data_IF_758650926812
#
_entry.id   IF_758650926812
#
_cell.length_a   1.000
_cell.length_b   1.000
_cell.length_c   1.000
_cell.angle_alpha   90.00
_cell.angle_beta   90.00
_cell.angle_gamma   90.00
#
_symmetry.space_group_name_H-M   'P 1'
#
loop_
_entity.id
_entity.type
_entity.pdbx_description
1 polymer ?
#
# COMPACT_ATOMS: atom_id res chain seq x y z
N UNK A 1 -8.31 -4.68 11.57
CA UNK A 1 -7.19 -3.74 11.01
C UNK A 1 -7.20 -3.92 9.70
N UNK A 2 -7.51 -3.19 8.60
CA UNK A 2 -7.03 -3.62 7.45
C UNK A 2 -5.63 -3.14 6.77
N UNK A 3 -5.01 -3.95 5.99
CA UNK A 3 -4.42 -4.79 5.21
C UNK A 3 -4.15 -4.35 3.75
N UNK A 4 -2.62 -3.57 3.67
CA UNK A 4 -2.56 -3.30 2.18
C UNK A 4 -1.06 -3.36 1.73
N UNK A 5 -0.64 -3.82 0.36
CA UNK A 5 0.13 -4.33 -0.62
C UNK A 5 -0.20 -2.48 -1.26
N UNK A 6 1.34 -1.68 -1.08
CA UNK A 6 1.70 -0.35 -1.34
C UNK A 6 2.45 -0.71 -2.25
N UNK A 7 2.81 -0.06 -3.54
CA UNK A 7 3.76 -0.51 -4.53
C UNK A 7 4.13 0.70 -5.47
N UNK A 8 5.26 1.84 -5.51
CA UNK A 8 5.32 2.60 -5.92
C UNK A 8 6.91 2.58 -6.62
N UNK A 9 6.55 3.78 -7.56
CA UNK A 9 7.78 4.42 -8.39
C UNK A 9 8.21 5.40 -8.33
N UNK A 10 9.75 5.97 -7.82
CA UNK A 10 10.22 7.54 -7.74
C UNK A 10 10.04 8.27 -8.76
N UNK A 11 9.94 9.05 -8.94
CA UNK A 11 10.46 10.11 -10.35
C UNK A 11 12.07 10.58 -10.30
N UNK A 12 12.43 10.78 -11.14
CA UNK A 12 13.87 10.97 -11.50
C UNK A 12 14.51 12.24 -10.46
N UNK A 13 13.57 13.19 -10.60
CA UNK A 13 14.07 13.93 -9.32
C UNK A 13 14.29 13.55 -8.01
N UNK A 14 13.39 12.61 -7.31
CA UNK A 14 13.19 12.27 -6.07
C UNK A 14 14.49 11.11 -6.06
N UNK A 15 14.71 10.57 -7.14
CA UNK A 15 16.20 9.46 -6.90
C UNK A 15 17.53 10.44 -7.00
N UNK A 16 17.21 11.68 -7.53
CA UNK A 16 18.42 12.62 -7.62
C UNK A 16 18.64 12.83 -6.13
N UNK A 17 17.53 14.09 -5.66
CA UNK A 17 17.40 13.99 -4.19
C UNK A 17 17.86 13.00 -3.19
N UNK A 18 17.79 12.10 -3.49
CA UNK A 18 17.27 10.69 -2.50
C UNK A 18 19.15 10.66 -2.86
N UNK A 19 20.10 10.70 -3.79
CA UNK A 19 21.31 10.46 -4.16
C UNK A 19 22.33 11.55 -3.59
N UNK A 20 22.14 12.71 -3.11
CA UNK A 20 22.61 14.22 -2.45
C UNK A 20 22.62 13.78 -1.15
N UNK A 21 20.82 13.65 -0.51
CA UNK A 21 21.20 13.38 0.68
C UNK A 21 20.45 12.09 1.06
N UNK A 22 21.21 10.90 1.28
CA UNK A 22 20.59 9.27 1.44
C UNK A 22 19.89 9.49 2.94
N UNK A 23 18.76 8.60 3.26
CA UNK A 23 17.89 8.92 4.10
C UNK A 23 17.11 7.21 3.82
N UNK A 24 16.77 6.97 5.34
CA UNK A 24 15.67 5.89 5.33
C UNK A 24 14.87 6.56 5.12
N UNK A 25 13.97 6.49 3.49
CA UNK A 25 13.04 7.16 3.31
C UNK A 25 11.69 6.34 3.55
N UNK A 26 11.45 4.92 3.81
CA UNK A 26 10.40 4.34 4.11
C UNK A 26 10.54 4.28 6.14
N UNK A 27 11.19 4.59 6.72
CA UNK A 27 11.58 4.86 7.93
C UNK A 27 10.79 6.09 8.31
N UNK A 28 10.92 7.43 7.44
CA UNK A 28 10.58 8.88 7.67
C UNK A 28 9.00 8.79 6.63
N UNK A 29 8.67 7.92 6.40
CA UNK A 29 6.91 8.08 5.78
C UNK A 29 6.52 7.16 6.97
N UNK A 30 6.99 6.10 7.31
CA UNK A 30 6.09 5.17 8.51
C UNK A 30 5.90 6.34 9.80
N UNK A 31 7.13 7.04 10.18
CA UNK A 31 6.68 8.13 11.36
C UNK A 31 5.93 9.03 10.73
N UNK A 32 5.48 9.81 9.84
CA UNK A 32 4.83 10.37 9.00
C UNK A 32 2.92 9.32 9.40
N UNK A 33 2.67 8.84 8.99
CA UNK A 33 2.11 7.69 8.88
C UNK A 33 1.24 7.36 9.96
N UNK A 34 2.00 6.95 10.49
CA UNK A 34 1.40 6.37 12.03
C UNK A 34 0.53 7.25 13.03
N UNK A 35 0.87 8.61 12.91
CA UNK A 35 0.11 9.75 13.48
C UNK A 35 -1.08 9.81 13.32
N UNK A 36 -1.89 8.70 11.98
CA UNK A 36 -2.68 8.45 11.45
C UNK A 36 -3.45 7.20 11.77
N UNK A 37 -2.71 6.49 12.44
CA UNK A 37 -3.00 5.18 13.02
C UNK A 37 -2.42 3.74 11.92
N UNK A 38 -1.82 4.42 10.83
CA UNK A 38 -1.32 3.83 9.66
C UNK A 38 0.23 3.41 9.71
N UNK A 39 0.20 1.86 9.91
CA UNK A 39 1.70 1.53 10.33
C UNK A 39 2.14 0.66 9.04
N UNK A 40 3.36 0.71 9.01
CA UNK A 40 4.04 0.25 8.08
C UNK A 40 4.50 -1.17 9.07
N UNK A 41 4.01 -2.48 8.22
CA UNK A 41 4.37 -3.34 9.15
C UNK A 41 6.08 -4.08 8.05
N UNK A 42 6.32 -3.89 7.08
CA UNK A 42 7.32 -4.07 6.45
C UNK A 42 7.35 -3.20 4.92
N UNK A 43 9.00 -3.17 4.62
CA UNK A 43 9.19 -2.08 3.74
C UNK A 43 10.50 -3.00 3.12
N UNK A 44 10.47 -2.63 1.81
CA UNK A 44 11.23 -3.01 1.02
C UNK A 44 11.54 -2.05 0.14
N UNK A 45 13.06 -2.24 -0.92
CA UNK A 45 13.77 -0.84 -2.15
C UNK A 45 13.36 -2.56 -2.85
N UNK A 46 13.07 -2.19 -4.46
CA UNK A 46 12.94 -3.08 -5.47
C UNK A 46 13.60 -2.51 -6.53
N UNK A 47 14.03 -3.36 -7.46
CA UNK A 47 14.47 -3.16 -8.53
C UNK A 47 13.41 -3.56 -9.99
N UNK A 48 12.54 -3.48 -10.30
CA UNK A 48 11.57 -3.72 -11.27
C UNK A 48 10.65 -2.64 -11.70
N UNK A 49 9.27 -3.07 -11.58
CA UNK A 49 8.53 -2.57 -12.30
C UNK A 49 7.74 -1.26 -11.35
N UNK A 50 8.22 -1.69 -9.70
CA UNK A 50 8.71 -0.23 -9.03
C UNK A 50 9.50 -0.36 -8.08
N UNK A 51 9.76 0.96 -7.18
CA UNK A 51 11.24 0.88 -6.61
C UNK A 51 10.93 0.61 -5.06
N UNK A 52 9.44 0.73 -4.68
CA UNK A 52 9.40 0.31 -3.07
C UNK A 52 8.09 -0.25 -3.30
N UNK A 53 8.01 -1.45 -1.94
CA UNK A 53 6.87 -2.28 -1.83
C UNK A 53 7.11 -2.48 -0.43
N UNK A 54 5.65 -1.61 -0.04
CA UNK A 54 5.51 -2.15 1.41
C UNK A 54 4.01 -2.64 1.90
N UNK A 55 4.19 -3.02 2.60
CA UNK A 55 2.62 -3.78 3.49
C UNK A 55 2.66 -2.84 4.79
N UNK A 56 1.48 -2.29 4.71
CA UNK A 56 0.63 -1.63 5.79
C UNK A 56 -0.52 -2.10 6.43
N UNK A 57 -1.09 -1.60 7.47
CA UNK A 57 -2.20 -1.20 8.39
C UNK A 57 -2.67 -0.43 8.42
N UNK A 58 -4.01 -0.17 8.49
CA UNK A 58 -4.80 1.47 8.84
C UNK A 58 -6.08 0.72 9.19
N UNK A 59 -6.05 1.38 10.19
CA UNK A 59 -8.11 1.21 10.91
C UNK A 59 -9.30 1.07 9.94
N UNK A 60 -8.90 1.66 8.88
CA UNK A 60 -10.04 1.43 7.81
C UNK A 60 -9.39 1.94 6.29
N UNK A 61 -10.20 1.94 4.95
CA UNK A 61 -10.05 2.43 3.72
C UNK A 61 -9.89 3.69 3.66
N UNK A 62 -10.55 4.39 3.99
CA UNK A 62 -10.77 6.38 4.35
C UNK A 62 -9.15 6.87 5.13
N UNK A 63 -9.33 6.21 5.89
CA UNK A 63 -7.42 6.87 6.58
C UNK A 63 -6.50 6.03 5.80
N UNK A 64 -6.33 4.46 4.96
CA UNK A 64 -4.93 4.23 5.10
C UNK A 64 -5.03 5.13 3.46
N UNK A 65 -6.34 5.52 2.72
CA UNK A 65 -6.30 6.07 1.62
C UNK A 65 -6.00 7.40 1.87
N UNK A 66 -6.41 8.63 2.75
CA UNK A 66 -5.73 9.48 3.23
C UNK A 66 -3.52 9.70 3.17
N UNK A 67 -3.82 8.95 3.49
CA UNK A 67 -2.21 8.78 3.77
C UNK A 67 -1.48 8.50 2.30
N UNK A 68 -2.16 7.62 1.87
CA UNK A 68 -1.17 7.53 0.19
C UNK A 68 -2.03 8.36 -0.22
N UNK A 69 -2.69 9.00 -0.19
CA UNK A 69 -3.15 10.59 -1.39
C UNK A 69 -2.25 11.82 -0.80
N UNK A 70 -2.15 11.58 0.16
CA UNK A 70 -1.04 12.77 0.90
C UNK A 70 0.53 12.04 0.20
N UNK A 71 0.75 11.14 0.42
CA UNK A 71 2.18 10.35 -0.09
C UNK A 71 2.39 10.81 -1.70
N UNK A 72 1.49 10.69 -2.40
CA UNK A 72 1.16 10.75 -3.79
C UNK A 72 1.47 12.40 -4.42
N UNK A 73 0.63 13.49 -3.32
CA UNK A 73 0.61 14.77 -3.67
C UNK A 73 2.05 15.29 -3.15
N UNK A 74 2.81 14.92 -2.74
CA UNK A 74 4.00 15.23 -2.78
C UNK A 74 5.27 14.91 -3.55
N UNK A 75 4.78 14.65 -4.86
CA UNK A 75 5.51 14.78 -6.03
C UNK A 75 6.63 13.49 -6.30
N UNK A 76 6.88 12.80 -5.24
CA UNK A 76 8.17 12.29 -5.53
C UNK A 76 7.87 11.14 -6.03
N UNK A 77 6.41 10.65 -6.16
CA UNK A 77 6.40 9.18 -6.77
C UNK A 77 4.97 9.33 -8.27
N UNK A 78 6.16 8.75 -9.02
CA UNK A 78 5.83 8.82 -11.05
C UNK A 78 4.38 7.97 -10.79
N UNK A 79 4.35 6.93 -9.71
CA UNK A 79 3.20 5.68 -9.83
C UNK A 79 2.83 5.35 -8.51
N UNK A 80 1.92 4.92 -8.17
CA UNK A 80 1.64 4.58 -6.97
C UNK A 80 0.37 2.98 -7.43
N UNK A 81 0.50 1.88 -6.85
CA UNK A 81 -0.22 1.11 -6.59
C UNK A 81 -0.52 0.63 -5.49
N UNK A 82 -2.21 0.22 -5.15
CA UNK A 82 -2.76 0.38 -3.45
C UNK A 82 -3.33 -1.16 -3.69
N UNK A 83 -3.09 -2.51 -3.43
CA UNK A 83 -3.48 -3.82 -3.31
C UNK A 83 -4.89 -4.13 -1.86
N UNK A 84 -6.15 -4.30 -1.92
CA UNK A 84 -6.22 -4.69 -0.10
C UNK A 84 -6.07 -5.83 -0.57
N UNK A 85 -5.46 -6.32 0.77
CA UNK A 85 -4.80 -7.32 1.24
C UNK A 85 -5.97 -8.24 2.55
N UNK A 86 -6.01 -9.29 2.52
CA UNK A 86 -7.64 -9.77 3.42
C UNK A 86 -6.06 -11.03 4.46
N UNK A 87 -5.82 -11.31 5.48
CA UNK A 87 -5.28 -12.37 5.83
C UNK A 87 -5.99 -13.58 5.56
N UNK A 88 -5.31 -14.55 5.95
CA UNK A 88 -5.49 -15.70 5.93
C UNK A 88 -7.24 -16.40 6.48
N UNK A 89 -7.28 -16.24 7.41
CA UNK A 89 -8.90 -16.19 8.41
C UNK A 89 -9.78 -15.27 7.28
N UNK A 90 -9.18 -13.76 7.25
CA UNK A 90 -10.53 -13.11 6.40
C UNK A 90 -10.36 -13.86 4.90
N UNK A 91 -9.64 -14.48 4.54
CA UNK A 91 -9.44 -15.01 3.01
C UNK A 91 -10.48 -16.31 3.38
N UNK A 92 -10.68 -17.21 4.35
CA UNK A 92 -11.27 -18.27 4.88
C UNK A 92 -13.11 -17.82 4.48
N UNK A 93 -13.15 -17.08 5.57
CA UNK A 93 -14.50 -16.32 5.96
C UNK A 93 -14.81 -15.80 4.47
N UNK A 94 -14.64 -14.91 3.58
CA UNK A 94 -14.74 -14.50 2.08
C UNK A 94 -15.25 -16.04 1.45
N UNK A 95 -14.44 -17.32 1.23
CA UNK A 95 -14.75 -18.52 0.89
C UNK A 95 -15.82 -18.94 1.38
N UNK A 96 -16.27 -19.25 2.45
CA UNK A 96 -17.55 -19.43 3.91
C UNK A 96 -18.10 -18.78 2.81
N UNK A 97 -18.30 -17.06 3.24
CA UNK A 97 -19.58 -16.43 2.82
C UNK A 97 -19.82 -16.69 1.11
N UNK A 98 -18.80 -17.09 -0.01
CA UNK A 98 -19.25 -17.51 -1.06
C UNK A 98 -20.10 -18.57 -1.02
N UNK A 99 -20.21 -19.29 -0.23
CA UNK A 99 -20.98 -20.90 -0.56
C UNK A 99 -22.20 -20.17 -0.16
N UNK A 100 -22.64 -18.98 0.50
CA UNK A 100 -24.22 -19.13 0.90
C UNK A 100 -25.20 -18.09 -0.49
N UNK A 101 -24.03 -17.75 -1.50
CA UNK A 101 -24.41 -16.37 -2.69
C UNK A 101 -25.07 -17.77 -3.63
N UNK A 102 -26.06 -17.64 -4.47
CA UNK A 102 -26.35 -18.67 -5.03
C UNK A 102 -26.05 -17.67 -6.40
N UNK A 103 -24.88 -18.17 -6.89
CA UNK A 103 -24.36 -17.47 -8.49
C UNK A 103 -24.69 -18.12 -9.32
N UNK A 104 -25.46 -17.33 -10.62
CA UNK A 104 -25.88 -17.78 -11.53
C UNK A 104 -24.37 -17.55 -12.72
N UNK A 105 -24.25 -18.22 -13.06
CA UNK A 105 -23.06 -17.48 -14.79
C UNK A 105 -23.89 -17.12 -15.70
N UNK A 106 -23.14 -16.38 -16.58
CA UNK A 106 -24.12 -15.35 -17.51
C UNK A 106 -24.11 -17.22 -18.91
N UNK A 107 -25.51 -17.20 -19.22
CA UNK A 107 -25.17 -18.37 -20.24
C UNK A 107 -24.88 -17.42 -21.73
N UNK A 108 -23.76 -18.68 -22.07
CA UNK A 108 -23.29 -18.51 -23.63
C UNK A 108 -24.51 -18.23 -24.32
#
# INVERSE_FOLDING_TARGET
>A
MAHYLVQGSYTSGAWANQIQNPQNRIEQVGKMFSSKGVNIISGYYAFGDFDLCLIIEGPDNVTSASALIAAAAGGALSKIQTTVLMTAEEGLEAIKGAGSIEYRPPSA
#
